data_IF_775050212435
#
_entry.id   IF_775050212435
#
_cell.length_a   1.000
_cell.length_b   1.000
_cell.length_c   1.000
_cell.angle_alpha   90.00
_cell.angle_beta   90.00
_cell.angle_gamma   90.00
#
_symmetry.space_group_name_H-M   'P 1'
#
loop_
_entity.id
_entity.type
_entity.pdbx_description
1 polymer ?
#
# COMPACT_ATOMS: atom_id res chain seq x y z
N UNK A 1 11.62 3.70 10.98
CA UNK A 1 11.12 2.33 10.33
C UNK A 1 10.43 2.39 8.97
N UNK A 2 11.24 2.31 7.87
CA UNK A 2 10.74 2.60 6.44
C UNK A 2 9.32 2.16 5.36
N UNK A 3 8.97 0.90 6.54
CA UNK A 3 8.06 0.73 5.75
C UNK A 3 6.76 0.95 6.49
N UNK A 4 6.55 1.41 7.81
CA UNK A 4 5.89 1.56 8.61
C UNK A 4 5.06 3.50 8.14
N UNK A 5 5.91 3.70 7.75
CA UNK A 5 6.32 5.16 7.12
C UNK A 5 5.66 5.36 5.85
N UNK A 6 5.96 4.32 4.90
CA UNK A 6 4.97 4.04 3.82
C UNK A 6 3.62 3.62 4.02
N UNK A 7 3.40 3.05 4.78
CA UNK A 7 2.02 2.47 5.15
C UNK A 7 1.21 3.33 5.44
N UNK A 8 1.58 4.37 6.38
CA UNK A 8 1.03 5.66 7.49
C UNK A 8 0.57 6.71 5.88
N UNK A 9 1.39 6.76 4.56
CA UNK A 9 1.37 7.79 4.05
C UNK A 9 0.54 7.09 2.35
N UNK A 10 0.44 5.61 2.66
CA UNK A 10 -0.54 5.00 1.60
C UNK A 10 -1.55 5.44 2.35
N UNK A 11 -1.84 4.95 3.49
CA UNK A 11 -3.11 4.86 4.21
C UNK A 11 -3.90 6.54 3.91
N UNK A 12 -3.04 7.10 4.30
CA UNK A 12 -3.72 8.66 4.03
C UNK A 12 -3.98 9.33 2.62
N UNK A 13 -3.51 8.69 1.75
CA UNK A 13 -3.81 9.04 0.38
C UNK A 13 -4.75 7.75 -0.67
N UNK A 14 -5.74 7.48 0.71
CA UNK A 14 -6.48 6.28 0.08
C UNK A 14 -6.48 5.09 -0.20
N UNK A 15 -4.77 4.40 0.56
CA UNK A 15 -5.14 2.77 0.31
C UNK A 15 -4.67 2.35 1.83
N UNK A 16 -5.06 1.74 1.87
CA UNK A 16 -5.51 0.75 3.37
C UNK A 16 -4.58 -0.84 3.07
N UNK A 17 -3.55 -0.73 3.82
CA UNK A 17 -2.81 -1.68 3.57
C UNK A 17 -1.92 -1.76 4.68
N UNK A 18 -1.54 -3.51 5.47
CA UNK A 18 -0.76 -3.46 6.39
C UNK A 18 0.96 -4.07 5.78
N UNK A 19 1.61 -3.73 7.23
CA UNK A 19 2.84 -4.05 7.55
C UNK A 19 2.77 -6.05 8.16
N UNK A 20 3.71 -6.80 7.40
CA UNK A 20 3.40 -8.07 8.03
C UNK A 20 5.06 -8.25 7.99
N UNK A 21 5.56 -10.32 7.96
CA UNK A 21 7.09 -10.44 7.65
C UNK A 21 7.81 -10.14 9.40
N UNK A 22 8.54 -11.35 9.16
CA UNK A 22 9.31 -11.67 10.95
C UNK A 22 10.11 -10.53 11.17
N UNK A 23 10.44 -9.62 10.21
CA UNK A 23 10.74 -8.57 10.75
C UNK A 23 10.52 -6.47 10.27
N UNK A 24 9.00 -7.46 9.70
CA UNK A 24 7.80 -5.96 9.85
C UNK A 24 8.49 -4.93 8.91
N UNK A 25 9.13 -5.06 7.77
CA UNK A 25 9.77 -4.50 6.50
C UNK A 25 8.75 -4.94 5.24
N UNK A 26 7.88 -6.06 5.44
CA UNK A 26 7.23 -6.55 4.05
C UNK A 26 5.80 -5.37 3.79
N UNK A 27 5.59 -5.29 2.80
CA UNK A 27 3.97 -4.55 2.96
C UNK A 27 3.05 -5.79 2.36
N UNK A 28 1.79 -5.88 2.92
CA UNK A 28 1.09 -6.82 2.60
C UNK A 28 -0.25 -6.37 1.31
N UNK A 29 -0.36 -6.70 -0.40
CA UNK A 29 -1.44 -6.26 -0.84
C UNK A 29 -2.34 -7.46 -0.67
N UNK A 30 -3.33 -7.32 -0.13
CA UNK A 30 -4.76 -8.66 0.24
C UNK A 30 -5.71 -8.00 -0.26
N UNK A 31 -6.15 -7.16 -1.21
CA UNK A 31 -7.57 -6.85 -2.05
C UNK A 31 -8.69 -8.32 -1.32
N UNK A 32 -10.23 -7.60 -2.07
CA UNK A 32 -10.93 -9.02 -1.52
C UNK A 32 -10.85 -8.78 -3.40
N UNK A 33 -11.24 -10.26 -3.22
CA UNK A 33 -11.53 -10.90 -4.90
C UNK A 33 -12.58 -10.12 -5.43
N UNK A 34 -13.25 -9.48 -5.25
CA UNK A 34 -14.10 -8.47 -5.78
C UNK A 34 -13.95 -7.31 -6.66
N UNK A 35 -12.64 -6.96 -6.43
CA UNK A 35 -11.88 -5.29 -6.81
C UNK A 35 -11.86 -5.50 -8.23
N UNK A 36 -12.07 -4.52 -9.14
CA UNK A 36 -12.20 -4.10 -10.20
C UNK A 36 -10.63 -3.74 -10.83
N UNK A 37 -10.31 -3.93 -11.63
CA UNK A 37 -9.31 -3.40 -12.37
C UNK A 37 -9.21 -1.77 -12.29
N UNK A 38 -10.05 -1.05 -12.28
CA UNK A 38 -9.78 0.25 -12.45
C UNK A 38 -9.29 0.78 -10.82
N UNK A 39 -9.85 -0.06 -9.99
CA UNK A 39 -9.65 0.36 -8.14
C UNK A 39 -8.22 -0.18 -8.01
N UNK A 40 -7.72 -1.47 -8.66
CA UNK A 40 -6.49 -1.76 -8.65
C UNK A 40 -5.53 -0.80 -9.18
N UNK A 41 -6.05 -0.30 -10.54
CA UNK A 41 -4.98 0.87 -11.10
C UNK A 41 -5.16 2.23 -10.31
N UNK A 42 -6.12 2.21 -9.76
CA UNK A 42 -5.97 3.88 -9.00
C UNK A 42 -5.34 3.26 -7.66
N UNK A 43 -5.54 2.68 -6.97
CA UNK A 43 -4.36 2.13 -5.70
C UNK A 43 -2.96 2.02 -6.16
N UNK A 44 -2.47 1.49 -7.11
CA UNK A 44 -1.13 1.36 -7.61
C UNK A 44 -0.78 2.37 -8.46
N UNK A 45 -1.55 3.14 -9.03
CA UNK A 45 -0.68 4.90 -9.19
C UNK A 45 -0.84 5.46 -7.86
N UNK A 46 -1.47 5.64 -6.53
CA UNK A 46 -1.30 5.71 -5.33
C UNK A 46 0.28 5.30 -4.83
N UNK A 47 -0.09 3.91 -5.38
CA UNK A 47 1.42 3.28 -4.36
C UNK A 47 3.05 3.24 -5.22
N UNK A 48 2.17 3.51 -6.37
CA UNK A 48 3.88 4.38 -6.91
C UNK A 48 4.13 6.00 -6.78
N UNK A 49 3.24 6.70 -6.17
CA UNK A 49 3.58 8.24 -5.92
C UNK A 49 4.09 8.58 -4.51
N UNK A 50 3.38 7.36 -3.88
CA UNK A 50 3.75 7.60 -2.01
C UNK A 50 5.29 6.75 -2.07
N UNK A 51 5.38 5.25 -2.68
CA UNK A 51 7.33 5.07 -2.99
C UNK A 51 7.83 5.84 -3.29
N UNK A 52 7.53 6.37 -4.40
CA UNK A 52 9.38 6.99 -4.70
C UNK A 52 9.25 8.47 -4.33
N UNK A 53 8.39 8.69 -3.22
CA UNK A 53 8.59 10.08 -2.87
C UNK A 53 8.87 9.81 -1.29
N UNK A 54 9.30 8.56 -0.92
CA UNK A 54 10.12 7.67 0.26
C UNK A 54 11.45 8.24 -0.14
#
# INVERSE_FOLDING_TARGET
DLTWEAVLRLCRSGVLVGRVGLYGNVIRIAPPLVITEEQAEEALGIFSKVLRGL
#
